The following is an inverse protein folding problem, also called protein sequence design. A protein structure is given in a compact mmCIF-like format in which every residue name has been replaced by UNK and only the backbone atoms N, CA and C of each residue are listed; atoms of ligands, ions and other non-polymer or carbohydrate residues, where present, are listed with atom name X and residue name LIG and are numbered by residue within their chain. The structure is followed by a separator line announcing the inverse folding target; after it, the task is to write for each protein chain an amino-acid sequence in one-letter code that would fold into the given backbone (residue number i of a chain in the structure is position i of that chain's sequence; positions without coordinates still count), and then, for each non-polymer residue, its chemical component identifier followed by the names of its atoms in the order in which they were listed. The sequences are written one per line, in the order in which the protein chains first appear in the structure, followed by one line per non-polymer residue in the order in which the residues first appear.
data_IF_095833279325
#
_entry.id   IF_095833279325
#
_cell.length_a   1.000
_cell.length_b   1.000
_cell.length_c   1.000
_cell.angle_alpha   90.00
_cell.angle_beta   90.00
_cell.angle_gamma   90.00
#
_symmetry.space_group_name_H-M   'P 1'
#
loop_
_entity.id
_entity.type
_entity.pdbx_description
1 polymer ?
#
# COMPACT_ATOMS: atom_id res chain seq x y z
N UNK A 1 -7.65 54.95 3.44
CA UNK A 1 -6.96 55.32 5.26
C UNK A 1 -7.96 55.48 6.24
N UNK A 2 -8.15 54.61 6.98
CA UNK A 2 -8.93 54.01 8.41
C UNK A 2 -7.68 53.19 9.17
N UNK A 3 -7.27 53.69 10.20
CA UNK A 3 -7.00 53.87 11.88
C UNK A 3 -6.55 52.50 11.94
N UNK A 4 -5.09 53.11 12.53
CA UNK A 4 -4.39 51.54 13.48
C UNK A 4 -5.79 51.65 14.74
N UNK A 5 -5.78 50.70 15.22
CA UNK A 5 -5.80 50.37 17.56
C UNK A 5 -6.53 49.26 17.79
N UNK A 6 -6.15 48.45 17.92
CA UNK A 6 -6.40 48.31 19.21
C UNK A 6 -5.38 46.76 19.91
N UNK A 7 -4.43 47.01 20.48
CA UNK A 7 -3.64 46.36 21.66
C UNK A 7 -4.52 45.38 21.76
N UNK A 8 -3.19 44.04 22.10
CA UNK A 8 -3.03 43.36 22.95
C UNK A 8 -4.28 42.45 23.54
N UNK A 9 -4.06 41.14 23.37
CA UNK A 9 -4.58 39.69 24.03
C UNK A 9 -3.01 38.70 24.05
N UNK A 10 -2.35 38.89 24.54
CA UNK A 10 -1.59 38.03 24.63
C UNK A 10 -2.11 36.78 25.79
N UNK A 11 -2.23 35.74 25.84
CA UNK A 11 -1.68 34.43 26.66
C UNK A 11 -2.82 33.06 26.30
N UNK A 12 -1.83 32.22 25.92
CA UNK A 12 -2.12 30.62 26.86
C UNK A 12 -3.41 30.24 26.20
N UNK A 13 -3.11 29.41 24.87
CA UNK A 13 -3.33 27.90 24.67
C UNK A 13 -2.74 26.71 24.01
N UNK A 14 -2.00 26.58 25.02
CA UNK A 14 -0.86 25.33 24.88
C UNK A 14 -1.73 24.10 25.54
N UNK A 15 -2.14 23.19 24.73
CA UNK A 15 -2.87 21.87 25.34
C UNK A 15 -4.42 22.06 24.73
N UNK A 16 -4.28 21.47 23.27
CA UNK A 16 -5.12 20.69 22.78
C UNK A 16 -5.13 20.37 21.25
N UNK A 17 -4.02 19.69 21.01
CA UNK A 17 -4.27 18.15 19.92
C UNK A 17 -4.40 17.30 19.83
N UNK A 18 -5.77 17.47 19.83
CA UNK A 18 -7.34 16.81 19.57
C UNK A 18 -6.96 16.31 18.43
N UNK A 19 -6.33 15.25 18.06
CA UNK A 19 -5.98 14.29 16.64
C UNK A 19 -7.23 13.95 16.45
N UNK A 20 -7.50 14.80 15.68
CA UNK A 20 -9.08 14.37 14.42
C UNK A 20 -8.48 13.32 13.85
N UNK A 21 -8.87 12.30 14.28
CA UNK A 21 -8.97 10.70 13.89
C UNK A 21 -10.17 11.17 12.62
N UNK A 22 -9.71 11.62 11.34
CA UNK A 22 -9.86 11.79 10.17
C UNK A 22 -10.74 10.06 9.71
N UNK A 23 -11.54 9.60 10.33
CA UNK A 23 -12.03 8.71 9.52
C UNK A 23 -12.87 8.76 8.92
N UNK A 24 -12.00 8.63 7.16
CA UNK A 24 -12.47 9.24 5.97
C UNK A 24 -13.15 7.70 5.60
N UNK A 25 -14.34 8.42 5.29
CA UNK A 25 -15.62 7.38 4.82
C UNK A 25 -14.75 6.60 3.79
N UNK A 26 -14.33 5.03 4.00
CA UNK A 26 -13.59 4.27 3.05
C UNK A 26 -14.63 4.35 2.04
N UNK A 27 -13.94 5.04 0.63
CA UNK A 27 -15.26 5.28 -0.09
C UNK A 27 -15.43 3.93 -0.94
N UNK A 28 -16.38 3.48 -1.38
CA UNK A 28 -16.99 2.59 -1.85
C UNK A 28 -15.91 2.10 -3.29
N UNK A 29 -15.38 3.22 -3.54
CA UNK A 29 -14.39 2.95 -5.17
C UNK A 29 -13.24 3.05 -4.98
N UNK A 30 -12.52 3.64 -3.47
CA UNK A 30 -11.06 3.15 -3.44
C UNK A 30 -10.32 1.68 -3.84
N UNK A 31 -9.17 1.78 -4.00
CA UNK A 31 -8.98 0.26 -4.73
C UNK A 31 -8.28 -0.34 -3.20
N UNK A 32 -9.36 -1.74 -3.06
CA UNK A 32 -8.10 -2.26 -1.46
C UNK A 32 -7.02 -2.53 -1.80
N UNK A 33 -6.10 -1.97 -0.56
CA UNK A 33 -4.80 -2.08 -0.46
C UNK A 33 -4.22 -2.94 -0.24
N UNK A 34 -2.80 -2.96 -0.46
CA UNK A 34 -1.91 -4.25 -0.43
C UNK A 34 -2.28 -4.68 0.99
N UNK A 35 -2.25 -6.24 1.21
CA UNK A 35 -2.05 -6.92 2.95
C UNK A 35 -0.75 -7.03 2.99
N UNK A 36 0.18 -6.55 2.00
CA UNK A 36 1.85 -6.68 2.07
C UNK A 36 2.32 -5.46 2.40
N UNK A 37 2.84 -4.51 3.15
CA UNK A 37 3.32 -3.35 3.31
C UNK A 37 4.89 -3.45 2.90
N UNK A 38 5.80 -4.28 3.19
CA UNK A 38 7.09 -4.76 2.95
C UNK A 38 7.12 -5.26 1.24
N UNK A 39 7.58 -4.78 0.33
CA UNK A 39 7.68 -5.52 -0.97
C UNK A 39 9.07 -5.80 -1.31
N UNK A 40 9.52 -6.79 -1.68
CA UNK A 40 11.15 -7.59 -2.30
C UNK A 40 10.76 -6.85 -3.81
N UNK A 41 10.31 -6.39 -4.22
CA UNK A 41 10.22 -6.53 -5.63
C UNK A 41 9.59 -5.19 -6.06
N UNK A 42 10.25 -4.70 -6.93
CA UNK A 42 9.83 -3.06 -7.67
C UNK A 42 8.64 -3.36 -8.34
N UNK A 43 8.64 -4.74 -9.24
CA UNK A 43 7.15 -4.78 -9.69
C UNK A 43 5.75 -4.43 -8.91
N UNK A 44 5.53 -5.14 -7.68
CA UNK A 44 5.32 -6.05 -7.17
C UNK A 44 4.59 -4.54 -6.10
N UNK A 45 5.25 -3.63 -5.60
CA UNK A 45 5.56 -2.08 -5.14
C UNK A 45 5.04 -1.36 -5.83
N UNK A 46 5.04 -1.21 -6.85
CA UNK A 46 4.45 0.29 -7.90
C UNK A 46 3.41 -0.13 -8.35
N UNK A 47 2.89 -1.35 -8.49
CA UNK A 47 1.18 -2.19 -8.94
C UNK A 47 0.98 -1.71 -7.72
N UNK A 48 1.24 -1.93 -6.49
CA UNK A 48 0.11 -1.57 -5.37
C UNK A 48 0.54 -0.53 -5.30
N UNK A 49 1.12 0.63 -5.12
CA UNK A 49 1.02 1.85 -5.24
C UNK A 49 0.38 2.73 -6.09
N UNK A 50 0.22 1.89 -7.25
CA UNK A 50 -0.89 2.64 -8.92
C UNK A 50 -2.43 1.92 -8.37
N UNK A 51 -2.58 0.99 -7.88
CA UNK A 51 -4.28 0.53 -8.19
C UNK A 51 -4.43 -0.63 -7.19
N UNK A 52 -3.34 -0.91 -5.64
CA UNK A 52 -3.59 -1.61 -4.88
C UNK A 52 -3.32 -2.97 -4.83
N UNK A 53 -4.05 -3.73 -4.16
CA UNK A 53 -4.03 -5.35 -4.15
C UNK A 53 -4.88 -6.03 -5.17
N UNK A 54 -5.42 -5.37 -5.97
CA UNK A 54 -6.26 -6.06 -7.71
C UNK A 54 -4.80 -5.50 -8.21
N UNK A 55 -4.29 -4.51 -8.66
CA UNK A 55 -3.19 -4.16 -9.41
C UNK A 55 -1.60 -5.31 -9.46
N UNK A 56 -1.76 -4.86 -8.29
CA UNK A 56 -0.62 -5.76 -7.70
C UNK A 56 -0.67 -7.78 -8.21
N UNK A 57 -1.95 -8.18 -8.34
CA UNK A 57 -2.77 -9.59 -8.68
C UNK A 57 -2.40 -9.58 -10.12
N UNK A 58 -2.85 -8.43 -10.93
CA UNK A 58 -3.12 -8.58 -12.09
C UNK A 58 -1.43 -8.72 -12.78
N UNK A 59 -0.87 -7.55 -12.10
CA UNK A 59 0.84 -7.51 -12.92
C UNK A 59 1.24 -8.84 -12.38
N UNK A 60 1.26 -9.47 -11.38
CA UNK A 60 1.27 -11.09 -10.73
C UNK A 60 1.06 -11.81 -11.94
N UNK A 61 -0.22 -11.70 -12.15
CA UNK A 61 -0.38 -13.18 -12.97
C UNK A 61 -0.51 -13.15 -14.44
N UNK A 62 0.35 -11.29 -15.19
CA UNK A 62 0.88 -11.37 -16.38
C UNK A 62 2.19 -12.14 -16.25
N UNK A 63 2.89 -11.91 -15.15
CA UNK A 63 4.28 -11.99 -15.18
C UNK A 63 4.32 -13.47 -14.80
N UNK A 64 3.30 -14.52 -14.29
CA UNK A 64 3.21 -15.68 -14.46
C UNK A 64 2.98 -16.51 -15.37
N UNK A 65 1.94 -15.66 -16.26
CA UNK A 65 2.20 -16.11 -17.73
C UNK A 65 3.22 -16.31 -18.25
N UNK A 66 4.07 -15.11 -18.69
CA UNK A 66 5.13 -14.94 -19.31
C UNK A 66 6.34 -16.24 -18.92
N UNK A 67 6.40 -16.27 -17.82
CA UNK A 67 6.85 -16.97 -17.03
C UNK A 67 7.02 -18.78 -16.81
N UNK A 68 5.41 -19.03 -17.75
CA UNK A 68 4.69 -20.39 -17.46
C UNK A 68 5.01 -20.63 -16.12
N UNK A 69 4.40 -20.10 -14.72
CA UNK A 69 4.52 -20.52 -13.86
C UNK A 69 3.43 -20.74 -13.55
N UNK A 70 2.71 -22.04 -13.58
CA UNK A 70 1.72 -22.55 -13.73
C UNK A 70 0.07 -22.45 -12.09
N UNK A 71 0.78 -22.10 -11.16
CA UNK A 71 0.09 -21.89 -9.93
C UNK A 71 0.73 -20.86 -8.55
N UNK A 72 0.02 -20.12 -7.99
CA UNK A 72 0.07 -19.17 -7.42
C UNK A 72 0.95 -19.95 -6.38
N UNK A 73 0.53 -21.14 -5.50
CA UNK A 73 1.38 -21.76 -4.99
C UNK A 73 2.41 -22.03 -4.82
N UNK A 74 3.11 -21.68 -5.75
CA UNK A 74 4.59 -21.88 -6.05
C UNK A 74 5.45 -21.22 -5.26
N UNK A 75 4.98 -19.82 -5.15
CA UNK A 75 5.29 -18.49 -4.10
C UNK A 75 4.73 -18.51 -2.91
N UNK A 76 3.22 -18.46 -2.95
CA UNK A 76 2.31 -18.46 -1.92
C UNK A 76 2.06 -19.48 -0.82
N UNK A 77 2.66 -19.63 0.44
CA UNK A 77 2.54 -20.46 1.58
C UNK A 77 0.40 -20.22 1.68
N UNK A 78 -0.01 -19.21 1.83
CA UNK A 78 -1.59 -19.48 1.60
C UNK A 78 -1.72 -18.17 0.72
N UNK A 79 -3.25 -18.21 0.43
CA UNK A 79 -3.45 -17.70 -0.43
C UNK A 79 -4.50 -15.98 0.35
N UNK A 80 -5.43 -15.30 -0.47
CA UNK A 80 -6.60 -14.35 0.20
C UNK A 80 -6.58 -15.34 1.50
N UNK A 81 -7.05 -14.02 2.36
CA UNK A 81 -6.91 -13.12 2.12
C UNK A 81 -5.21 -12.47 2.67
N UNK A 82 -4.87 -12.96 3.39
CA UNK A 82 -2.95 -12.69 3.70
C UNK A 82 -2.17 -12.62 2.46
N UNK A 83 -2.68 -13.98 1.93
CA UNK A 83 -1.49 -13.94 0.63
C UNK A 83 0.15 -14.12 1.09
N UNK A 84 -0.06 -14.94 2.35
CA UNK A 84 1.30 -15.94 3.02
C UNK A 84 2.33 -15.93 1.98
N UNK A 85 3.28 -15.31 1.98
CA UNK A 85 4.46 -15.75 0.83
C UNK A 85 5.42 -17.04 1.50
N UNK A 86 6.19 -17.78 1.10
CA UNK A 86 7.07 -19.08 1.40
C UNK A 86 8.49 -18.13 1.73
N UNK A 87 9.26 -18.95 2.81
CA UNK A 87 10.02 -18.08 3.09
C UNK A 87 11.36 -18.07 1.59
N UNK A 88 11.26 -18.65 0.76
CA UNK A 88 11.50 -19.11 -0.60
C UNK A 88 11.14 -18.16 -2.07
N UNK A 89 9.86 -17.47 -1.11
CA UNK A 89 8.82 -17.03 -2.49
C UNK A 89 9.92 -15.64 -3.35
N UNK A 90 10.63 -15.09 -2.58
CA UNK A 90 11.83 -13.62 -3.21
C UNK A 90 12.45 -14.91 -4.48
N UNK A 91 13.19 -15.95 -4.07
CA UNK A 91 14.26 -16.47 -4.60
C UNK A 91 13.66 -17.35 -5.18
N UNK A 92 12.55 -17.54 -5.64
CA UNK A 92 11.33 -18.30 -7.12
C UNK A 92 11.18 -17.45 -7.86
N UNK A 93 10.76 -16.10 -7.53
CA UNK A 93 10.47 -15.00 -8.11
C UNK A 93 12.00 -14.40 -9.07
N UNK A 94 13.00 -14.50 -8.90
CA UNK A 94 13.88 -14.10 -8.88
C UNK A 94 14.32 -15.08 -10.07
N UNK A 95 14.52 -16.24 -9.70
CA UNK A 95 14.69 -17.84 -10.37
C UNK A 95 14.26 -17.90 -12.04
N UNK A 96 12.54 -16.97 -11.20
CA UNK A 96 11.73 -17.65 -12.85
C UNK A 96 11.99 -16.10 -13.76
N UNK A 97 12.99 -15.52 -13.37
CA UNK A 97 13.50 -13.93 -14.19
C UNK A 97 13.04 -12.49 -13.61
N UNK A 98 11.95 -12.52 -12.08
CA UNK A 98 11.60 -11.32 -12.01
C UNK A 98 12.89 -10.44 -11.68
N UNK A 99 12.17 -9.48 -11.42
CA UNK A 99 13.58 -8.49 -10.99
C UNK A 99 12.68 -7.65 -9.78
#
# INVERSE_FOLDING_TARGET
MSKLGLFAILTSIAGALTFATLSAPASADAPAPCVHTEFKTELVKQACAKGGQKQAKDVMKVFMKEKNIKSCNQCHAKLAPKYELKPDAFEQFTKAGGK
#
